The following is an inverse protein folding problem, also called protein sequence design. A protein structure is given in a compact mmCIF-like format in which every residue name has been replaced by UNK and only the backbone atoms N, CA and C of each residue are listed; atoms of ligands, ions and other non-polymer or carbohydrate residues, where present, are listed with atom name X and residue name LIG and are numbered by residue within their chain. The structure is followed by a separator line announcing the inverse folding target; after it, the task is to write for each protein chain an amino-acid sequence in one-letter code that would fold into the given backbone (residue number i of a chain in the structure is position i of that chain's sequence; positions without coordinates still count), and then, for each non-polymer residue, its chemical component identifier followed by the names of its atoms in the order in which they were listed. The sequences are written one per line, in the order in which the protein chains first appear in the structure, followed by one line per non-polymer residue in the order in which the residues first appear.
data_IF_026221252065
#
_entry.id   IF_026221252065
#
_cell.length_a   1.000
_cell.length_b   1.000
_cell.length_c   1.000
_cell.angle_alpha   90.00
_cell.angle_beta   90.00
_cell.angle_gamma   90.00
#
_symmetry.space_group_name_H-M   'P 1'
#
loop_
_entity.id
_entity.type
_entity.pdbx_description
1 polymer ?
#
# COMPACT_ATOMS: atom_id res chain seq x y z
N UNK A 1 -2.48 -16.61 -2.82
CA UNK A 1 -0.96 -16.70 -4.37
C UNK A 1 -1.01 -15.83 -4.83
N UNK A 2 -2.33 -14.90 -5.69
CA UNK A 2 -1.76 -13.93 -6.13
C UNK A 2 -1.59 -12.57 -5.43
N UNK A 3 -1.99 -12.06 -4.43
CA UNK A 3 -1.63 -11.12 -3.18
C UNK A 3 -0.04 -11.76 -2.47
N UNK A 4 0.65 -12.34 -2.45
CA UNK A 4 1.29 -12.64 -1.84
C UNK A 4 2.78 -12.57 -3.29
N UNK A 5 2.13 -12.92 -4.61
CA UNK A 5 3.10 -12.43 -5.98
C UNK A 5 3.43 -11.06 -5.61
N UNK A 6 2.10 -10.62 -5.74
CA UNK A 6 1.70 -8.72 -5.64
C UNK A 6 2.92 -8.23 -4.68
N UNK A 7 2.48 -8.50 -3.27
CA UNK A 7 2.84 -7.84 -2.35
C UNK A 7 4.54 -8.18 -2.12
N UNK A 8 4.94 -9.24 -2.69
CA UNK A 8 6.19 -9.77 -2.54
C UNK A 8 7.44 -8.42 -3.57
N UNK A 9 6.57 -8.99 -4.87
CA UNK A 9 7.08 -7.83 -6.41
C UNK A 9 7.16 -6.00 -5.44
N UNK A 10 5.73 -6.17 -5.11
CA UNK A 10 5.75 -4.43 -4.70
C UNK A 10 6.50 -4.39 -3.68
N UNK A 11 6.35 -4.81 -2.21
CA UNK A 11 7.41 -4.21 -1.34
C UNK A 11 8.40 -4.62 -1.35
N UNK A 12 8.83 -5.43 -2.44
CA UNK A 12 10.61 -6.06 -2.36
C UNK A 12 11.37 -4.64 -3.36
N UNK A 13 10.33 -4.45 -4.33
CA UNK A 13 11.00 -3.24 -4.91
C UNK A 13 10.71 -1.59 -4.84
N UNK A 14 9.95 -1.70 -3.31
CA UNK A 14 9.90 -0.31 -2.40
C UNK A 14 11.08 -0.69 -1.59
N UNK A 15 11.39 -1.39 -1.04
CA UNK A 15 12.30 -1.63 -0.20
C UNK A 15 13.63 -1.01 -1.23
N UNK A 16 13.94 -1.61 -1.82
CA UNK A 16 15.27 -1.28 -2.89
C UNK A 16 15.24 0.25 -3.07
N UNK A 17 13.80 0.76 -3.54
CA UNK A 17 13.47 2.21 -4.08
C UNK A 17 13.96 3.25 -2.80
N UNK A 18 13.75 2.82 -1.38
CA UNK A 18 13.76 3.42 -0.16
C UNK A 18 15.40 2.89 0.09
N UNK A 19 16.09 1.92 -0.20
CA UNK A 19 17.57 1.87 0.01
C UNK A 19 17.94 2.90 -0.74
N UNK A 20 17.53 2.82 -1.86
CA UNK A 20 18.59 3.92 -2.92
C UNK A 20 18.35 5.30 -2.76
N UNK A 21 16.53 5.89 -2.33
CA UNK A 21 16.78 7.13 -1.76
C UNK A 21 17.42 7.64 -0.42
N UNK A 22 17.46 6.53 0.73
CA UNK A 22 17.83 6.73 1.87
C UNK A 22 19.59 6.63 2.51
N UNK A 23 19.71 5.45 1.29
CA UNK A 23 21.01 5.35 2.07
C UNK A 23 22.15 6.29 1.73
N UNK A 24 22.95 7.05 2.58
CA UNK A 24 24.01 8.19 1.95
C UNK A 24 25.22 7.58 1.25
N UNK A 25 24.99 6.26 0.55
CA UNK A 25 25.84 5.49 0.12
C UNK A 25 25.85 5.29 -1.65
N UNK A 26 24.24 5.67 -1.56
CA UNK A 26 23.40 5.70 -2.44
C UNK A 26 23.81 6.79 -3.57
N UNK A 27 24.20 6.94 -4.43
CA UNK A 27 23.96 8.07 -6.08
C UNK A 27 23.22 8.38 -5.78
N UNK A 28 21.61 8.25 -5.72
CA UNK A 28 20.14 8.69 -5.22
C UNK A 28 20.13 9.58 -4.92
N UNK A 29 20.22 9.06 -3.30
CA UNK A 29 20.45 10.00 -2.04
C UNK A 29 21.26 11.34 -2.55
N UNK A 30 22.27 11.18 -3.01
CA UNK A 30 23.75 12.50 -3.22
C UNK A 30 23.33 12.93 -4.15
N UNK A 31 22.70 12.36 -4.82
CA UNK A 31 21.78 13.63 -6.17
C UNK A 31 20.67 14.18 -5.84
N UNK A 32 19.88 13.67 -4.71
CA UNK A 32 18.84 14.61 -4.40
C UNK A 32 19.16 14.65 -2.60
N UNK A 33 19.32 15.65 -2.29
CA UNK A 33 20.22 15.66 -1.20
C UNK A 33 18.42 16.42 0.02
N UNK A 34 17.55 16.98 -0.59
CA UNK A 34 16.16 17.22 -0.01
C UNK A 34 15.29 15.87 0.73
N UNK A 35 15.39 15.84 2.07
CA UNK A 35 14.52 14.52 2.39
C UNK A 35 13.47 14.65 1.84
N UNK A 36 12.60 15.78 1.89
CA UNK A 36 11.13 15.86 1.51
C UNK A 36 11.06 15.40 0.27
N UNK A 37 12.01 16.15 -0.73
CA UNK A 37 11.61 15.52 -2.15
C UNK A 37 11.57 13.87 -2.69
N UNK A 38 12.89 13.55 -1.36
CA UNK A 38 13.26 12.09 -1.66
C UNK A 38 12.03 11.21 -0.84
N UNK A 39 11.32 11.73 0.01
CA UNK A 39 9.97 10.57 0.63
C UNK A 39 8.79 10.96 -0.59
N UNK A 40 8.78 12.26 -0.96
CA UNK A 40 7.53 12.19 -1.93
C UNK A 40 7.82 10.93 -3.09
N UNK A 41 9.13 11.08 -3.39
CA UNK A 41 9.40 10.45 -4.79
C UNK A 41 9.21 8.49 -3.98
N UNK A 42 9.65 8.40 -2.86
CA UNK A 42 9.28 7.17 -2.06
C UNK A 42 7.79 6.82 -2.05
N UNK A 43 7.07 7.75 -1.55
CA UNK A 43 5.40 7.60 -1.85
C UNK A 43 5.12 7.61 -3.12
N UNK A 44 5.29 8.63 -3.94
CA UNK A 44 5.13 7.98 -5.58
C UNK A 44 5.53 6.76 -6.18
N UNK A 45 6.46 6.24 -5.97
CA UNK A 45 7.04 5.02 -6.43
C UNK A 45 6.90 4.01 -5.64
N UNK A 46 6.18 3.80 -4.08
CA UNK A 46 5.36 2.59 -3.68
C UNK A 46 4.27 3.00 -4.39
N UNK A 47 3.80 4.13 -4.61
CA UNK A 47 2.09 4.12 -5.28
C UNK A 47 2.23 3.54 -6.62
N UNK A 48 3.24 3.85 -7.34
CA UNK A 48 3.06 3.73 -8.77
C UNK A 48 3.78 1.77 -9.04
N UNK A 49 4.34 1.27 -8.01
CA UNK A 49 4.85 -0.10 -7.92
C UNK A 49 3.08 -0.71 -7.48
N UNK A 50 2.66 -0.56 -6.58
CA UNK A 50 1.13 -0.84 -6.24
C UNK A 50 0.43 -0.54 -7.84
N UNK A 51 0.32 0.72 -8.04
CA UNK A 51 -0.02 0.81 -9.59
C UNK A 51 -0.21 -0.32 -10.70
N UNK A 52 1.31 -0.63 -10.66
CA UNK A 52 1.75 -1.49 -11.64
C UNK A 52 1.09 -3.18 -11.27
N UNK A 53 0.87 -3.34 -10.63
CA UNK A 53 0.70 -4.31 -9.80
C UNK A 53 -0.84 -4.47 -9.81
N UNK A 54 -1.67 -3.33 -9.53
CA UNK A 54 -3.02 -3.76 -10.07
C UNK A 54 -3.40 -3.76 -11.13
N UNK A 55 -2.63 -3.14 -12.31
CA UNK A 55 -2.95 -3.24 -13.41
C UNK A 55 -2.66 -4.35 -14.17
N UNK A 56 -1.50 -5.21 -13.67
CA UNK A 56 -1.06 -6.37 -14.23
C UNK A 56 -2.06 -7.33 -14.43
N UNK A 57 -2.13 -8.67 -15.06
CA UNK A 57 -3.24 -9.76 -15.27
C UNK A 57 -3.26 -10.39 -13.54
N UNK A 58 -1.69 -10.82 -12.50
CA UNK A 58 -2.38 -11.06 -11.44
C UNK A 58 -2.91 -9.92 -10.48
N UNK A 59 -2.84 -8.80 -10.82
CA UNK A 59 -3.69 -7.94 -9.95
C UNK A 59 -5.66 -7.73 -9.98
N UNK A 60 -5.77 -8.17 -11.73
CA UNK A 60 -6.75 -7.67 -11.89
C UNK A 60 -7.62 -8.77 -11.30
N UNK A 61 -6.76 -10.27 -10.97
CA UNK A 61 -7.11 -11.63 -10.15
C UNK A 61 -7.45 -11.08 -9.03
N UNK A 62 -6.33 -10.64 -7.72
CA UNK A 62 -6.68 -10.35 -7.15
C UNK A 62 -7.77 -9.28 -6.50
N UNK A 63 -7.34 -8.18 -6.97
CA UNK A 63 -7.91 -6.74 -6.85
C UNK A 63 -6.64 -6.19 -6.42
N UNK A 64 -5.79 -6.66 -6.29
CA UNK A 64 -4.12 -5.88 -5.64
C UNK A 64 -4.38 -5.02 -4.34
N UNK A 65 -4.94 -5.53 -3.40
CA UNK A 65 -5.11 -5.02 -1.95
C UNK A 65 -3.46 -4.74 -1.76
N UNK A 66 -3.10 -5.67 -1.47
CA UNK A 66 -1.32 -5.31 -1.22
C UNK A 66 -0.99 -4.52 0.38
N UNK A 67 -2.33 -4.29 1.05
CA UNK A 67 -2.22 -3.85 1.96
C UNK A 67 -2.75 -4.40 2.87
N UNK A 68 -3.03 -4.57 4.59
CA UNK A 68 -3.65 -5.13 5.31
C UNK A 68 -4.89 -4.65 5.69
N UNK A 69 -4.80 -3.16 5.71
CA UNK A 69 -5.24 -1.58 6.18
C UNK A 69 -6.64 -1.80 4.94
N UNK A 70 -6.20 -2.01 3.72
CA UNK A 70 -6.79 -1.43 2.21
C UNK A 70 -7.94 -2.86 2.55
N UNK A 71 -7.39 -3.77 2.89
CA UNK A 71 -8.47 -5.32 3.11
C UNK A 71 -9.46 -4.97 3.61
N UNK A 72 -8.88 -5.10 5.65
CA UNK A 72 -9.82 -4.41 6.44
C UNK A 72 -10.89 -3.21 5.85
N UNK A 73 -10.37 -2.11 5.20
CA UNK A 73 -11.44 -1.21 4.78
C UNK A 73 -12.25 -1.72 3.82
N UNK A 74 -12.19 -3.02 2.87
CA UNK A 74 -13.15 -3.39 2.02
C UNK A 74 -13.98 -4.66 3.17
N UNK A 75 -13.28 -4.92 3.97
CA UNK A 75 -13.89 -5.81 4.76
C UNK A 75 -15.03 -5.46 6.01
N UNK A 76 -14.50 -4.10 6.57
CA UNK A 76 -14.99 -3.37 7.19
C UNK A 76 -16.67 -2.43 6.67
N UNK A 77 -16.45 -2.55 5.44
CA UNK A 77 -17.36 -2.32 4.37
C UNK A 77 -18.68 -3.25 4.42
N UNK A 78 -18.54 -4.47 4.46
CA UNK A 78 -19.33 -5.75 3.77
C UNK A 78 -18.92 -6.51 2.77
N UNK A 79 -18.09 -5.98 1.81
CA UNK A 79 -17.46 -6.35 0.48
C UNK A 79 -16.44 -7.63 0.66
N UNK A 80 -15.79 -8.14 1.90
CA UNK A 80 -15.33 -9.35 1.83
C UNK A 80 -15.80 -10.14 2.87
N UNK A 81 -15.17 -11.71 2.88
CA UNK A 81 -15.41 -12.83 3.82
C UNK A 81 -14.77 -12.60 4.82
N UNK A 82 -14.81 -13.07 6.36
CA UNK A 82 -13.85 -12.80 7.29
C UNK A 82 -12.42 -13.78 6.95
N UNK A 83 -12.80 -14.95 6.27
CA UNK A 83 -11.92 -16.05 5.74
C UNK A 83 -11.49 -15.42 4.62
N UNK A 84 -11.75 -14.81 3.68
CA UNK A 84 -10.70 -14.29 2.34
C UNK A 84 -10.17 -13.21 2.81
N UNK A 85 -10.61 -12.21 3.60
CA UNK A 85 -9.63 -11.23 4.54
C UNK A 85 -8.76 -11.51 5.28
N UNK A 86 -8.26 -12.86 6.00
CA UNK A 86 -7.41 -13.52 6.63
C UNK A 86 -6.21 -13.84 5.76
N UNK A 87 -7.13 -14.69 4.44
CA UNK A 87 -5.99 -15.18 3.66
C UNK A 87 -5.32 -14.03 3.26
N UNK A 88 -6.07 -12.77 2.68
CA UNK A 88 -5.25 -11.97 1.94
C UNK A 88 -4.35 -10.99 2.63
N UNK A 89 -3.97 -11.09 3.99
CA UNK A 89 -3.94 -10.44 5.27
C UNK A 89 -2.63 -11.70 5.10
N UNK A 90 -2.68 -12.61 5.71
CA UNK A 90 -1.67 -13.57 5.51
C UNK A 90 -0.60 -13.67 4.26
N UNK A 91 -1.39 -13.93 3.07
CA UNK A 91 -0.61 -13.86 1.79
C UNK A 91 0.23 -12.10 1.62
N UNK A 92 -0.09 -11.57 2.44
CA UNK A 92 0.18 -10.08 1.95
C UNK A 92 1.47 -9.97 2.84
N UNK A 93 1.25 -10.14 4.17
CA UNK A 93 2.37 -10.47 5.23
C UNK A 93 3.56 -11.54 4.67
N UNK A 94 3.41 -12.37 4.45
CA UNK A 94 4.31 -13.71 3.97
C UNK A 94 4.99 -13.29 2.25
N UNK A 95 4.20 -12.17 1.76
CA UNK A 95 4.66 -11.41 0.66
C UNK A 95 6.02 -10.42 1.16
N UNK A 96 5.61 -9.65 1.64
CA UNK A 96 6.54 -8.20 2.66
C UNK A 96 7.80 -9.06 3.06
N UNK A 97 7.56 -9.91 3.98
CA UNK A 97 8.64 -10.82 4.69
C UNK A 97 9.32 -11.23 3.65
N UNK A 98 8.87 -12.31 2.51
CA UNK A 98 10.02 -12.57 1.62
C UNK A 98 10.32 -11.50 0.82
N UNK A 99 9.97 -10.84 0.19
CA UNK A 99 11.02 -9.45 -0.58
C UNK A 99 11.91 -9.28 0.32
N UNK A 100 11.45 -8.35 2.01
CA UNK A 100 12.60 -8.06 2.85
C UNK A 100 13.90 -8.98 2.94
N UNK A 101 13.43 -10.48 2.98
CA UNK A 101 14.80 -11.30 2.95
C UNK A 101 15.27 -11.18 1.83
N UNK A 102 15.01 -11.39 0.82
CA UNK A 102 15.53 -11.71 -0.47
C UNK A 102 16.36 -10.00 -0.64
N UNK A 103 15.85 -9.12 -0.76
CA UNK A 103 16.29 -7.64 -1.46
C UNK A 103 16.87 -7.15 0.03
N UNK A 104 17.19 -7.29 1.44
CA UNK A 104 18.35 -6.77 2.09
C UNK A 104 19.51 -7.32 2.06
N UNK A 105 19.54 -8.49 1.78
CA UNK A 105 21.07 -8.84 1.23
C UNK A 105 21.57 -8.50 0.35
N UNK A 106 20.76 -8.76 -0.77
CA UNK A 106 21.57 -7.91 -2.17
C UNK A 106 21.49 -6.66 -2.30
N UNK A 107 21.37 -6.10 -1.81
CA UNK A 107 21.22 -4.44 -1.22
C UNK A 107 22.52 -4.19 -0.52
N UNK A 108 22.92 -5.00 0.03
CA UNK A 108 24.25 -5.15 1.27
C UNK A 108 24.19 -4.01 2.25
N UNK A 109 24.60 -3.05 2.21
CA UNK A 109 25.55 -1.54 2.93
C UNK A 109 24.73 -0.34 2.81
N UNK A 110 23.70 -0.34 1.42
CA UNK A 110 22.54 0.65 1.23
C UNK A 110 20.86 0.34 2.00
N UNK A 111 21.11 -1.52 2.21
CA UNK A 111 19.88 -1.81 3.17
C UNK A 111 20.41 -1.34 4.52
N UNK A 112 21.86 -1.27 5.41
CA UNK A 112 21.92 -1.26 6.24
C UNK A 112 21.92 0.10 6.79
N UNK A 113 22.32 1.19 5.73
CA UNK A 113 22.45 2.47 6.00
C UNK A 113 21.12 3.37 6.21
N UNK A 114 20.31 2.59 4.50
CA UNK A 114 18.89 3.06 4.69
C UNK A 114 18.17 2.84 5.98
N UNK A 115 18.61 2.33 7.40
CA UNK A 115 17.99 1.83 8.29
C UNK A 115 17.12 0.30 7.85
N UNK A 116 17.26 -0.45 6.85
CA UNK A 116 16.97 -1.48 6.56
C UNK A 116 15.12 -1.01 5.80
N UNK A 117 14.65 0.18 5.79
CA UNK A 117 13.85 0.77 5.04
C UNK A 117 12.37 0.31 6.32
N UNK A 118 13.01 0.19 7.75
CA UNK A 118 12.42 -0.13 8.85
C UNK A 118 11.43 0.84 9.25
N UNK A 119 10.34 0.62 9.80
CA UNK A 119 8.97 1.64 10.07
C UNK A 119 9.61 2.05 11.55
N UNK A 120 9.66 2.80 12.23
CA UNK A 120 9.22 3.41 13.88
C UNK A 120 9.58 5.13 13.34
N UNK A 121 9.04 4.82 15.56
CA UNK A 121 8.95 6.31 15.76
C UNK A 121 10.17 6.94 15.70
N UNK A 122 9.83 7.93 15.49
CA UNK A 122 11.25 9.16 15.70
C UNK A 122 11.87 8.79 16.95
N UNK A 123 12.76 8.75 17.55
CA UNK A 123 13.36 9.24 19.06
C UNK A 123 12.83 10.49 19.54
N UNK A 124 11.68 10.28 20.68
CA UNK A 124 11.50 11.17 21.71
C UNK A 124 9.95 11.53 20.97
N UNK A 125 9.48 10.98 19.99
CA UNK A 125 7.82 10.69 19.67
C UNK A 125 7.04 9.73 20.76
N UNK A 126 6.52 10.27 21.64
CA UNK A 126 5.58 9.41 21.87
C UNK A 126 4.81 8.33 21.38
N UNK A 127 4.79 6.88 21.68
CA UNK A 127 3.69 5.78 21.29
C UNK A 127 1.99 6.18 21.43
N UNK A 128 1.78 7.10 21.63
CA UNK A 128 0.64 7.49 21.55
C UNK A 128 0.13 8.60 20.28
N UNK A 129 0.71 9.62 20.16
CA UNK A 129 1.25 10.74 19.15
C UNK A 129 1.56 9.56 17.97
N UNK A 130 2.50 8.85 17.34
CA UNK A 130 2.60 8.05 16.63
C UNK A 130 1.61 6.87 16.13
N UNK A 131 0.75 6.24 17.68
CA UNK A 131 -0.38 6.08 16.69
C UNK A 131 -1.62 6.60 15.82
N UNK A 132 -1.79 7.87 16.74
CA UNK A 132 -2.75 8.92 15.71
C UNK A 132 -2.69 9.38 14.59
N UNK A 133 -0.76 9.53 14.57
CA UNK A 133 -0.38 10.00 12.62
C UNK A 133 -1.06 8.38 12.32
N UNK A 134 -0.50 7.39 12.60
CA UNK A 134 -0.55 5.66 12.07
C UNK A 134 -2.01 5.77 11.00
N UNK A 135 -3.03 5.80 12.45
CA UNK A 135 -4.66 5.82 12.54
C UNK A 135 -4.44 6.99 11.51
N UNK A 136 -4.49 8.49 11.46
CA UNK A 136 -5.13 9.80 10.78
C UNK A 136 -4.42 9.47 9.20
N UNK A 137 -3.17 8.83 8.57
CA UNK A 137 -2.73 8.38 7.23
C UNK A 137 -3.66 7.32 7.15
N UNK A 138 -3.71 6.43 7.84
CA UNK A 138 -4.40 5.08 7.24
C UNK A 138 -5.67 5.16 6.85
N UNK A 139 -6.47 6.34 7.53
CA UNK A 139 -7.55 6.82 7.07
C UNK A 139 -8.34 7.66 6.11
N UNK A 140 -6.78 8.68 5.89
CA UNK A 140 -6.99 9.19 4.14
C UNK A 140 -6.88 8.12 2.82
N UNK A 141 -5.82 7.23 3.40
CA UNK A 141 -5.45 5.80 2.20
C UNK A 141 -6.40 4.93 1.86
N UNK A 142 -7.21 4.63 3.14
CA UNK A 142 -8.67 3.66 2.83
C UNK A 142 -9.61 4.47 2.22
N UNK A 143 -9.85 5.61 2.81
CA UNK A 143 -10.92 6.62 2.53
C UNK A 143 -10.96 6.99 1.25
N UNK A 144 -9.68 7.17 0.58
CA UNK A 144 -9.54 7.79 -1.06
C UNK A 144 -9.46 6.63 -1.94
N UNK A 145 -9.19 5.27 -1.45
CA UNK A 145 -9.71 3.97 -1.62
C UNK A 145 -10.89 3.77 -1.80
N UNK A 146 -11.90 3.57 -0.79
CA UNK A 146 -13.23 3.49 -0.95
C UNK A 146 -14.02 4.64 -1.58
N UNK A 147 -13.50 5.48 -1.83
CA UNK A 147 -14.42 6.71 -2.95
C UNK A 147 -14.20 6.63 -4.19
N UNK A 148 -12.80 6.09 -4.39
CA UNK A 148 -12.56 6.01 -5.75
C UNK A 148 -13.46 4.80 -6.42
N UNK A 149 -13.54 3.60 -5.99
CA UNK A 149 -14.06 2.39 -6.07
C UNK A 149 -15.44 1.91 -6.02
N UNK A 150 -16.10 3.60 -5.59
CA UNK A 150 -17.62 3.37 -5.37
C UNK A 150 -18.41 4.64 -6.47
N UNK A 151 -17.63 4.85 -7.83
CA UNK A 151 -18.35 5.74 -8.75
C UNK A 151 -17.53 4.59 -9.45
N UNK A 152 -18.33 4.25 -10.86
CA UNK A 152 -17.74 3.70 -12.12
C UNK A 152 -16.61 4.48 -13.14
N UNK A 153 -17.33 6.14 -12.71
CA UNK A 153 -16.26 7.00 -13.86
C UNK A 153 -15.14 7.53 -12.59
N UNK A 154 -14.57 6.76 -11.42
CA UNK A 154 -13.55 7.21 -11.02
C UNK A 154 -12.90 5.80 -10.48
N UNK A 155 -13.84 4.28 -10.46
CA UNK A 155 -13.25 3.32 -10.06
C UNK A 155 -11.58 3.00 -10.68
N UNK A 156 -11.20 3.28 -11.86
CA UNK A 156 -10.15 3.01 -12.97
C UNK A 156 -9.27 4.16 -12.80
N UNK A 157 -9.38 4.79 -11.74
CA UNK A 157 -8.05 5.87 -11.48
C UNK A 157 -7.60 5.64 -9.87
N UNK A 158 -8.23 4.56 -9.74
CA UNK A 158 -8.14 4.19 -7.81
C UNK A 158 -6.95 4.16 -8.14
N UNK A 159 -5.49 3.34 -8.94
CA UNK A 159 -4.70 2.97 -8.81
C UNK A 159 -3.63 4.72 -8.49
N UNK A 160 -4.29 5.66 -9.41
CA UNK A 160 -3.31 6.85 -9.47
C UNK A 160 -3.61 7.66 -8.13
N UNK A 161 -5.14 7.43 -7.88
CA UNK A 161 -5.52 8.43 -6.78
C UNK A 161 -5.14 7.80 -5.29
N UNK A 162 -4.75 6.26 -5.43
CA UNK A 162 -4.42 5.91 -4.23
C UNK A 162 -2.34 6.38 -4.18
N UNK A 163 -1.57 6.65 -5.18
CA UNK A 163 -0.18 7.00 -5.54
C UNK A 163 -0.01 7.85 -5.55
N UNK A 164 -1.08 8.91 -5.65
CA UNK A 164 -1.12 10.81 -5.44
C UNK A 164 -1.18 10.90 -3.64
N UNK A 165 -1.85 10.34 -3.09
CA UNK A 165 -2.53 9.88 -1.37
C UNK A 165 -0.75 9.57 -0.90
N UNK A 166 -0.36 8.47 -1.53
CA UNK A 166 0.96 8.23 -0.82
C UNK A 166 1.70 9.04 -1.30
N UNK A 167 2.23 10.23 -2.43
CA UNK A 167 3.04 10.65 -2.25
C UNK A 167 2.73 12.42 -1.43
N UNK A 168 1.99 12.54 -0.77
CA UNK A 168 1.84 12.91 0.07
C UNK A 168 1.36 12.54 1.33
N UNK A 169 1.30 11.35 1.68
CA UNK A 169 0.58 11.33 3.18
C UNK A 169 2.40 10.48 3.49
N UNK A 170 2.79 9.75 2.84
CA UNK A 170 4.42 9.81 3.15
C UNK A 170 5.46 10.52 3.53
N UNK A 171 5.82 11.90 2.84
CA UNK A 171 6.27 12.89 3.52
C UNK A 171 5.66 13.38 4.73
N UNK A 172 4.55 13.46 5.20
CA UNK A 172 3.77 13.83 6.12
C UNK A 172 4.53 13.14 7.71
N UNK A 173 4.13 11.28 6.58
CA UNK A 173 4.43 10.71 8.10
C UNK A 173 5.56 10.21 8.47
N UNK A 174 6.08 9.95 7.40
CA UNK A 174 7.64 9.41 7.11
C UNK A 174 8.47 10.22 8.43
N UNK A 175 9.18 11.48 8.60
CA UNK A 175 9.54 11.98 9.21
C UNK A 175 9.57 11.44 10.92
N UNK A 176 7.64 12.09 11.31
CA UNK A 176 7.60 11.21 12.99
C UNK A 176 7.75 9.80 13.28
N UNK A 177 6.77 9.10 11.91
CA UNK A 177 6.63 7.58 12.27
C UNK A 177 6.84 6.63 11.04
N UNK A 178 7.71 7.28 10.14
CA UNK A 178 7.97 6.25 8.72
C UNK A 178 6.85 6.10 8.09
N UNK A 179 4.86 6.37 8.46
CA UNK A 179 4.53 6.41 7.22
C UNK A 179 4.00 5.07 6.95
N UNK A 180 3.92 3.73 7.89
CA UNK A 180 3.76 2.74 7.65
C UNK A 180 2.54 2.61 6.38
N UNK A 181 0.99 3.32 7.21
CA UNK A 181 -0.27 2.84 6.43
C UNK A 181 -0.37 1.22 5.86
N UNK A 182 0.57 0.24 6.56
CA UNK A 182 0.58 -1.11 5.92
C UNK A 182 1.18 -2.05 6.99
N UNK A 183 0.44 -2.60 7.72
CA UNK A 183 1.20 -3.63 8.43
C UNK A 183 2.34 -4.42 8.13
N UNK A 184 1.82 -5.14 6.55
CA UNK A 184 3.02 -6.08 6.19
C UNK A 184 4.07 -5.26 5.37
N UNK A 185 4.01 -3.94 5.21
CA UNK A 185 5.24 -2.99 4.77
C UNK A 185 6.17 -2.59 6.05
N UNK A 186 4.94 -2.91 7.34
CA UNK A 186 6.64 -2.48 8.47
C UNK A 186 7.01 -4.06 8.96
N UNK A 187 6.04 -4.94 8.66
CA UNK A 187 6.48 -6.13 9.22
C UNK A 187 7.77 -7.04 8.65
N UNK A 188 7.68 -6.95 7.42
CA UNK A 188 8.71 -7.34 6.59
C UNK A 188 10.20 -6.69 6.61
N UNK A 189 10.01 -5.24 6.84
CA UNK A 189 11.71 -4.70 6.97
C UNK A 189 12.00 -4.78 8.44
N UNK A 190 11.16 -4.56 9.35
CA UNK A 190 11.42 -4.76 10.50
C UNK A 190 12.03 -5.87 11.10
N UNK A 191 11.04 -7.13 10.22
CA UNK A 191 12.12 -8.82 10.93
C UNK A 191 13.28 -8.65 10.26
N UNK A 192 13.85 -8.42 8.74
CA UNK A 192 15.15 -8.33 9.18
C UNK A 192 15.99 -7.34 9.99
N UNK A 193 15.50 -5.89 10.20
CA UNK A 193 15.98 -4.84 11.23
C UNK A 193 16.57 -5.47 12.30
N UNK A 194 15.45 -6.84 12.97
CA UNK A 194 15.57 -7.13 14.17
C UNK A 194 14.99 -5.85 15.26
N UNK A 195 13.74 -4.81 14.57
CA UNK A 195 13.46 -4.04 15.55
C UNK A 195 12.03 -4.20 15.99
N UNK A 196 11.58 -4.53 16.86
CA UNK A 196 10.16 -4.99 17.31
C UNK A 196 9.81 -3.86 17.82
N UNK A 197 10.17 -3.06 18.56
CA UNK A 197 9.70 -1.91 19.49
C UNK A 197 8.74 -1.42 19.59
N UNK A 198 8.14 -1.05 18.62
CA UNK A 198 7.17 0.14 18.49
C UNK A 198 5.74 -0.93 17.39
N UNK A 199 5.84 -2.42 17.31
CA UNK A 199 5.57 -2.90 15.81
C UNK A 199 3.66 -2.90 16.54
N UNK A 200 3.04 -3.30 17.28
CA UNK A 200 2.25 -2.73 18.05
C UNK A 200 1.39 -1.93 17.19
N UNK A 201 2.17 -0.40 17.27
CA UNK A 201 1.56 0.79 16.82
C UNK A 201 1.05 0.54 15.66
N UNK A 202 1.94 0.08 14.55
CA UNK A 202 1.76 -0.54 13.11
C UNK A 202 1.01 -1.50 12.88
N UNK A 203 0.86 -2.18 13.82
CA UNK A 203 -0.58 -3.01 13.95
C UNK A 203 -1.88 -2.42 14.07
N UNK A 204 -1.87 -1.77 14.75
CA UNK A 204 -2.79 -1.24 15.36
C UNK A 204 -3.61 -0.50 14.77
N UNK A 205 -2.44 1.03 14.77
CA UNK A 205 -2.94 2.32 14.12
C UNK A 205 -3.62 2.18 12.46
N UNK A 206 -3.26 1.33 12.26
CA UNK A 206 -3.50 1.36 10.68
C UNK A 206 -4.89 0.71 10.58
N UNK A 207 -5.07 -0.19 11.28
CA UNK A 207 -6.52 -1.02 11.31
C UNK A 207 -7.38 -0.23 12.02
N UNK A 208 -7.44 0.29 12.90
CA UNK A 208 -8.48 1.68 13.27
C UNK A 208 -8.75 2.69 12.69
N UNK A 209 -7.62 3.13 11.53
CA UNK A 209 -7.77 3.79 10.57
C UNK A 209 -8.59 3.91 9.40
N UNK A 210 -8.41 1.93 8.96
CA UNK A 210 -9.05 1.46 7.90
C UNK A 210 -11.00 1.66 8.13
N UNK A 211 -10.78 1.23 9.64
CA UNK A 211 -12.01 0.98 9.94
C UNK A 211 -12.74 2.05 9.91
N UNK A 212 -11.99 3.17 10.64
CA UNK A 212 -13.02 4.52 10.79
C UNK A 212 -13.02 5.16 9.42
N UNK A 213 -12.42 4.97 8.34
CA UNK A 213 -12.46 4.77 7.27
C UNK A 213 -13.66 4.35 6.02
N UNK A 214 -13.71 2.96 6.34
CA UNK A 214 -14.99 2.41 6.21
C UNK A 214 -16.25 3.04 6.71
N UNK A 215 -16.43 3.42 8.67
CA UNK A 215 -17.31 3.84 8.58
C UNK A 215 -17.75 5.15 8.10
N UNK A 216 -17.21 6.56 7.76
CA UNK A 216 -17.27 7.45 7.33
C UNK A 216 -17.57 7.32 5.51
N UNK A 217 -17.41 6.59 5.20
CA UNK A 217 -17.87 6.02 3.99
C UNK A 217 -19.31 5.54 4.23
N UNK A 218 -19.08 4.76 4.71
CA UNK A 218 -20.78 4.14 4.91
C UNK A 218 -21.87 5.38 5.29
N UNK A 219 -21.52 6.19 5.90
CA UNK A 219 -22.31 7.56 6.49
C UNK A 219 -22.69 8.45 5.23
N UNK A 220 -21.94 7.83 4.57
CA UNK A 220 -22.29 8.75 3.08
C UNK A 220 -23.64 8.61 2.30
N UNK A 221 -23.93 7.03 2.32
CA UNK A 221 -25.62 6.93 2.45
C UNK A 221 -25.38 5.82 1.39
N UNK A 222 -26.60 5.00 0.75
CA UNK A 222 -26.72 4.27 -0.09
C UNK A 222 -26.19 4.17 -1.45
N UNK A 223 -26.04 5.79 -2.08
CA UNK A 223 -25.35 6.15 -3.35
C UNK A 223 -23.99 5.83 -3.57
N UNK A 224 -23.54 5.61 -2.71
CA UNK A 224 -21.45 5.59 -2.30
C UNK A 224 -21.28 4.25 -1.96
N UNK A 225 -22.03 3.23 -2.35
CA UNK A 225 -21.87 1.81 -2.15
C UNK A 225 -20.70 1.34 -3.33
N UNK A 226 -19.77 0.88 -2.93
CA UNK A 226 -18.69 0.02 -3.35
C UNK A 226 -18.49 -0.75 -4.80
N UNK A 227 -18.14 -0.28 -5.57
CA UNK A 227 -18.75 -1.04 -6.68
C UNK A 227 -17.95 -2.33 -7.05
N UNK A 228 -16.45 -2.00 -6.71
CA UNK A 228 -15.98 -3.33 -6.87
C UNK A 228 -14.74 -3.17 -5.42
N UNK A 229 -14.30 -4.49 -4.98
CA UNK A 229 -12.90 -4.70 -4.27
C UNK A 229 -11.71 -4.72 -4.98
N UNK A 230 -11.97 -4.46 -7.02
CA UNK A 230 -10.77 -4.44 -7.32
C UNK A 230 -10.19 -2.66 -7.60
N UNK A 231 -8.85 -2.73 -6.97
CA UNK A 231 -8.35 -1.57 -7.10
C UNK A 231 -8.15 -1.07 -8.75
N UNK A 232 -8.21 -2.28 -9.98
CA UNK A 232 -8.25 -1.62 -10.83
C UNK A 232 -9.17 -2.45 -11.66
N UNK A 233 -10.18 -1.73 -12.43
CA UNK A 233 -11.14 -2.54 -12.93
C UNK A 233 -11.20 -1.65 -14.75
N UNK A 234 -11.09 -2.42 -15.50
CA UNK A 234 -10.72 -2.09 -17.41
C UNK A 234 -12.23 -2.60 -17.56
N UNK A 235 -13.12 -1.49 -17.92
CA UNK A 235 -14.60 -1.67 -18.48
C UNK A 235 -13.86 -2.92 -19.83
N UNK A 236 -14.69 -4.09 -19.83
CA UNK A 236 -14.54 -4.81 -21.07
C UNK A 236 -15.49 -4.40 -22.69
N UNK A 237 -15.19 -2.84 -22.97
CA UNK A 237 -15.96 -2.28 -23.57
C UNK A 237 -15.25 -2.11 -25.63
N UNK A 238 -14.29 -2.81 -25.53
CA UNK A 238 -13.60 -2.97 -26.71
C UNK A 238 -12.88 -3.95 -27.64
N UNK A 239 -13.44 -5.27 -27.02
CA UNK A 239 -12.83 -5.99 -27.39
C UNK A 239 -13.84 -7.56 -28.04
N UNK A 240 -15.47 -7.01 -28.05
CA UNK A 240 -16.04 -8.34 -28.18
C UNK A 240 -17.03 -7.89 -29.19
N UNK A 241 -17.04 -6.97 -29.37
CA UNK A 241 -18.92 -6.76 -29.91
C UNK A 241 -18.88 -6.51 -31.91
N UNK A 242 -17.59 -6.65 -32.43
CA UNK A 242 -17.17 -6.61 -33.55
C UNK A 242 -16.86 -7.94 -34.29
N UNK A 243 -17.06 -9.10 -33.63
CA UNK A 243 -16.67 -10.57 -34.07
C UNK A 243 -18.18 -11.24 -34.47
N UNK A 244 -19.29 -10.62 -34.07
CA UNK A 244 -20.35 -11.24 -34.57
C UNK A 244 -21.71 -11.17 -35.02
N UNK A 245 -21.04 -9.51 -35.84
CA UNK A 245 -22.13 -9.05 -36.99
C UNK A 245 -21.71 -9.52 -38.06
N UNK A 246 -20.56 -9.92 -38.63
CA UNK A 246 -20.09 -10.19 -40.15
C UNK A 246 -20.06 -11.95 -40.75
N UNK A 247 -20.55 -12.87 -40.70
CA UNK A 247 -20.61 -13.94 -41.56
C UNK A 247 -21.50 -14.85 -41.90
N UNK A 248 -22.38 -14.06 -42.33
CA UNK A 248 -23.59 -14.63 -43.43
C UNK A 248 -23.53 -14.44 -44.53
N UNK A 249 -23.05 -14.42 -45.83
CA UNK A 249 -24.46 -15.68 -46.35
C UNK A 249 -23.81 -16.79 -46.87
#
# INVERSE_FOLDING_TARGET
MYEFIGTFGQLGLAYALVASLESPLSPLNQAIPNPTVRLILIGAGIGALAAVVAISPLGRRSGAHLNPSVTVGFWARGRMSATDTAGYIGAQILGACAGAALFAPALGQWAETAGYARTAPRPGINLGWALLIEIGLTFVLVLTVLLMVSSHRTKRWTPAAATLALAVLVPMGGPPTGASMNFARTLGPNLVAGDFTALWVYAVGPLIGAVLAALVHRSLGASWDVVTTRIYHAERHLMGDKRQGQSRP
#
